data_IF_468522985869
#
_entry.id   IF_468522985869
#
_cell.length_a   1.000
_cell.length_b   1.000
_cell.length_c   1.000
_cell.angle_alpha   90.00
_cell.angle_beta   90.00
_cell.angle_gamma   90.00
#
_symmetry.space_group_name_H-M   'P 1'
#
loop_
_entity.id
_entity.type
_entity.pdbx_description
1 polymer ?
#
# COMPACT_ATOMS: atom_id res chain seq x y z
N UNK A 1 -2.17 -28.59 17.47
CA UNK A 1 -0.83 -27.98 17.71
C UNK A 1 0.46 -28.54 17.53
N UNK A 2 0.86 -28.64 16.38
CA UNK A 2 2.04 -29.43 16.36
C UNK A 2 3.15 -28.25 15.96
N UNK A 3 4.42 -28.46 16.34
CA UNK A 3 5.65 -27.92 15.42
C UNK A 3 6.00 -28.99 13.93
N UNK A 4 6.16 -28.16 13.53
CA UNK A 4 6.67 -29.06 11.69
C UNK A 4 8.15 -28.22 11.10
N UNK A 5 9.17 -29.23 11.18
CA UNK A 5 10.81 -28.24 11.37
C UNK A 5 10.64 -28.74 9.68
N UNK A 6 11.43 -28.41 8.94
CA UNK A 6 11.77 -28.79 7.16
C UNK A 6 12.94 -29.57 7.71
N UNK A 7 13.20 -30.71 6.51
CA UNK A 7 14.50 -30.95 6.56
C UNK A 7 14.71 -31.89 5.42
N UNK A 8 16.16 -32.06 5.65
CA UNK A 8 16.37 -32.89 4.03
C UNK A 8 16.75 -32.07 2.68
N UNK A 9 17.26 -30.10 3.22
CA UNK A 9 17.36 -29.54 2.01
C UNK A 9 16.75 -29.48 1.02
N UNK A 10 16.47 -28.85 -0.18
CA UNK A 10 15.54 -29.13 -1.21
C UNK A 10 14.44 -29.47 -1.32
N UNK A 11 13.48 -29.31 -1.86
CA UNK A 11 12.23 -30.28 -1.84
C UNK A 11 10.59 -29.46 -2.14
N UNK A 12 9.91 -30.59 -2.29
CA UNK A 12 8.19 -30.17 -2.59
C UNK A 12 8.02 -29.86 -1.50
N UNK A 13 7.32 -28.84 -0.76
CA UNK A 13 6.22 -28.52 0.53
C UNK A 13 5.40 -30.07 0.99
N UNK A 14 5.08 -30.76 -0.22
CA UNK A 14 3.83 -31.74 -0.38
C UNK A 14 4.83 -33.54 0.11
N UNK A 15 6.00 -33.01 0.47
CA UNK A 15 6.66 -34.38 0.53
C UNK A 15 7.07 -34.80 1.50
N UNK A 16 6.07 -35.27 2.45
CA UNK A 16 5.92 -35.70 3.93
C UNK A 16 7.15 -36.67 4.22
N UNK A 17 7.14 -37.65 3.23
CA UNK A 17 8.53 -38.52 3.19
C UNK A 17 9.84 -38.25 3.54
N UNK A 18 9.96 -37.03 3.10
CA UNK A 18 11.53 -36.94 3.07
C UNK A 18 11.82 -35.15 3.95
N UNK A 19 10.70 -34.42 3.80
CA UNK A 19 10.64 -32.95 4.49
C UNK A 19 10.13 -32.85 5.85
N UNK A 20 8.99 -33.22 6.47
CA UNK A 20 8.76 -32.98 7.76
C UNK A 20 9.13 -34.22 9.12
N UNK A 21 9.42 -33.29 9.51
CA UNK A 21 10.14 -33.48 11.10
C UNK A 21 9.55 -33.10 12.58
N UNK A 22 9.58 -33.96 13.60
CA UNK A 22 8.63 -33.27 14.64
C UNK A 22 9.05 -32.20 15.39
N UNK A 23 11.16 -32.35 15.52
CA UNK A 23 11.89 -31.52 16.00
C UNK A 23 13.00 -31.09 14.76
N UNK A 24 13.63 -30.11 15.66
CA UNK A 24 14.95 -29.72 14.51
C UNK A 24 15.89 -30.24 14.76
N UNK A 25 16.12 -31.19 13.00
CA UNK A 25 16.86 -32.28 12.38
C UNK A 25 16.65 -33.46 12.70
N UNK A 26 15.28 -33.31 13.10
CA UNK A 26 15.21 -34.44 13.62
C UNK A 26 14.62 -35.46 12.03
N UNK A 27 14.12 -37.20 12.08
CA UNK A 27 14.40 -37.81 10.98
C UNK A 27 12.22 -37.20 10.53
N UNK A 28 13.13 -37.49 8.72
CA UNK A 28 11.67 -36.89 8.44
C UNK A 28 10.09 -37.77 8.55
N UNK A 29 9.14 -38.00 7.90
CA UNK A 29 8.10 -38.75 7.74
C UNK A 29 6.81 -37.97 9.00
N UNK A 30 6.65 -37.06 9.18
CA UNK A 30 5.89 -36.09 9.75
C UNK A 30 4.86 -35.89 8.65
N UNK A 31 3.20 -35.75 9.34
CA UNK A 31 2.63 -34.87 8.08
C UNK A 31 2.65 -33.72 7.91
N UNK A 32 2.68 -33.32 6.69
CA UNK A 32 2.62 -31.77 6.39
C UNK A 32 1.79 -30.49 7.47
N UNK A 33 2.08 -29.38 7.16
CA UNK A 33 1.93 -28.46 8.40
C UNK A 33 0.44 -28.24 7.84
N UNK A 34 -0.49 -27.75 8.83
CA UNK A 34 -2.00 -27.19 8.57
C UNK A 34 -1.97 -25.79 9.36
N UNK A 35 -3.17 -25.79 9.16
CA UNK A 35 -3.50 -24.33 9.72
C UNK A 35 -3.01 -24.43 11.57
N UNK A 36 -3.22 -25.18 11.98
CA UNK A 36 -2.95 -25.31 13.85
C UNK A 36 -1.66 -25.34 13.79
N UNK A 37 -0.70 -25.86 12.71
CA UNK A 37 0.40 -26.16 13.39
C UNK A 37 1.74 -25.28 12.75
N UNK A 38 2.71 -24.98 13.80
CA UNK A 38 3.63 -24.29 13.32
C UNK A 38 4.67 -24.93 12.75
N UNK A 39 5.08 -23.53 11.71
CA UNK A 39 6.33 -24.17 10.26
C UNK A 39 7.63 -23.64 11.11
N UNK A 40 8.91 -24.24 10.93
CA UNK A 40 10.07 -23.64 11.23
C UNK A 40 10.91 -24.05 10.05
N UNK A 41 11.81 -23.40 9.63
CA UNK A 41 12.78 -23.05 8.87
C UNK A 41 14.22 -23.05 9.64
N UNK A 42 15.41 -23.52 9.94
CA UNK A 42 16.02 -23.79 11.09
C UNK A 42 17.55 -24.09 10.54
N UNK A 43 18.88 -23.99 11.56
CA UNK A 43 20.20 -24.19 11.00
C UNK A 43 20.14 -25.96 10.60
N UNK A 44 19.24 -26.63 10.53
CA UNK A 44 19.53 -28.18 10.61
C UNK A 44 18.20 -28.43 9.22
N UNK A 45 17.83 -27.30 8.91
CA UNK A 45 17.14 -27.60 7.78
C UNK A 45 17.68 -27.76 6.17
N UNK A 46 18.60 -27.28 6.66
CA UNK A 46 19.28 -27.39 4.65
C UNK A 46 20.84 -26.82 5.47
N UNK A 47 21.30 -28.61 4.84
CA UNK A 47 22.94 -28.77 4.63
C UNK A 47 23.53 -28.33 4.07
N UNK A 48 23.52 -27.39 2.88
CA UNK A 48 24.34 -26.58 1.66
C UNK A 48 23.16 -25.47 1.14
N UNK A 49 24.50 -24.69 0.75
CA UNK A 49 23.63 -23.53 0.06
C UNK A 49 22.82 -23.62 -1.47
N UNK A 50 21.99 -22.93 -2.12
CA UNK A 50 21.48 -22.89 -3.35
C UNK A 50 20.26 -24.54 -3.11
N UNK A 51 19.58 -24.40 -2.08
CA UNK A 51 18.52 -25.22 -2.03
C UNK A 51 17.52 -24.84 -2.31
N UNK A 52 16.28 -25.07 -2.74
CA UNK A 52 14.75 -24.81 -2.71
C UNK A 52 13.97 -25.26 -2.40
N UNK A 53 12.89 -24.94 -1.73
CA UNK A 53 11.52 -25.36 -1.22
C UNK A 53 10.34 -24.96 -2.20
N UNK A 54 10.09 -25.79 -2.72
CA UNK A 54 8.90 -25.50 -3.62
C UNK A 54 7.68 -25.64 -3.26
N UNK A 55 6.96 -24.67 -3.09
CA UNK A 55 5.69 -24.61 -2.56
C UNK A 55 4.49 -25.17 -3.86
N UNK A 56 4.85 -26.81 -3.90
CA UNK A 56 3.87 -27.04 -5.67
C UNK A 56 2.65 -27.77 -4.94
N UNK A 57 2.07 -27.05 -3.95
CA UNK A 57 0.34 -27.09 -3.28
C UNK A 57 -0.01 -25.94 -2.83
N UNK A 58 -1.38 -26.20 -2.36
CA UNK A 58 -1.92 -24.65 -1.14
C UNK A 58 -0.82 -25.32 -0.04
N UNK A 59 0.11 -24.73 0.23
CA UNK A 59 0.55 -24.79 2.06
C UNK A 59 -0.37 -23.99 2.78
N UNK A 60 -0.46 -24.67 4.24
CA UNK A 60 -1.02 -23.66 5.19
C UNK A 60 -0.08 -23.79 6.11
N UNK A 61 -0.36 -23.22 7.68
CA UNK A 61 0.16 -23.04 8.50
C UNK A 61 -0.72 -22.15 9.54
N UNK A 62 0.21 -22.44 10.82
CA UNK A 62 -0.22 -21.72 11.88
C UNK A 62 0.86 -20.45 11.58
N UNK A 63 2.34 -20.36 12.57
CA UNK A 63 2.83 -19.69 12.28
C UNK A 63 4.25 -20.04 11.38
N UNK A 64 4.72 -19.24 10.50
CA UNK A 64 5.75 -19.51 9.89
C UNK A 64 6.97 -19.00 10.09
N UNK A 65 7.86 -19.73 10.24
CA UNK A 65 9.47 -19.29 11.53
C UNK A 65 10.86 -19.23 10.45
N UNK A 66 11.74 -18.57 9.98
CA UNK A 66 13.15 -18.34 9.49
C UNK A 66 13.90 -17.76 9.96
N UNK A 67 13.76 -17.49 11.01
CA UNK A 67 14.31 -16.45 11.92
C UNK A 67 15.87 -17.04 11.98
N UNK A 68 15.83 -18.73 12.34
CA UNK A 68 17.09 -19.49 12.51
C UNK A 68 17.92 -20.28 11.12
N UNK A 69 17.51 -19.51 10.10
CA UNK A 69 17.61 -20.89 8.61
C UNK A 69 19.02 -19.99 8.32
N UNK A 70 20.15 -20.70 8.01
CA UNK A 70 21.67 -20.86 7.30
C UNK A 70 21.36 -21.43 5.76
N UNK A 71 22.25 -21.35 4.99
CA UNK A 71 22.50 -21.65 3.88
C UNK A 71 21.48 -20.83 2.59
N UNK A 72 21.04 -19.73 3.04
CA UNK A 72 20.52 -18.72 2.17
C UNK A 72 19.57 -20.02 1.04
N UNK A 73 18.93 -20.37 1.63
CA UNK A 73 17.84 -21.26 0.80
C UNK A 73 16.78 -20.56 0.05
N UNK A 74 16.28 -20.72 -1.24
CA UNK A 74 15.18 -20.47 -2.14
C UNK A 74 13.56 -20.93 -1.58
N UNK A 75 12.20 -19.70 -1.26
CA UNK A 75 10.90 -20.15 -1.08
C UNK A 75 10.95 -20.04 -2.60
N UNK A 76 9.98 -20.82 -3.61
CA UNK A 76 9.70 -20.89 -4.60
C UNK A 76 8.06 -21.33 -4.71
N UNK A 77 7.74 -21.52 -6.13
CA UNK A 77 6.21 -22.18 -6.49
C UNK A 77 4.70 -21.35 -6.65
N UNK A 78 4.25 -21.90 -7.44
CA UNK A 78 3.15 -20.95 -8.08
C UNK A 78 1.72 -20.86 -7.32
N UNK A 79 1.75 -21.94 -5.96
CA UNK A 79 0.85 -22.44 -5.59
C UNK A 79 0.54 -21.71 -4.23
N UNK A 80 -0.60 -21.19 -3.63
CA UNK A 80 -0.41 -20.02 -2.56
C UNK A 80 -0.02 -20.93 -1.31
N UNK A 81 0.23 -19.74 -0.22
CA UNK A 81 0.91 -19.97 1.36
C UNK A 81 -0.53 -19.33 1.62
N UNK A 82 -0.71 -19.77 2.86
CA UNK A 82 -1.85 -19.81 3.72
C UNK A 82 -1.64 -19.61 5.78
N UNK A 83 -1.29 -18.46 5.98
CA UNK A 83 -0.85 -18.42 6.85
C UNK A 83 -2.11 -17.71 8.13
N UNK A 84 -1.82 -18.89 9.03
CA UNK A 84 -3.10 -18.25 10.52
C UNK A 84 -2.53 -17.42 11.47
N UNK A 85 -1.20 -17.58 11.41
CA UNK A 85 -0.64 -16.42 12.56
C UNK A 85 0.36 -15.39 11.77
N UNK A 86 1.40 -16.13 12.62
CA UNK A 86 2.90 -14.72 12.19
C UNK A 86 3.66 -14.99 11.32
N UNK A 87 4.47 -14.36 10.67
CA UNK A 87 5.28 -14.85 9.38
C UNK A 87 6.73 -14.29 9.62
N UNK A 88 7.42 -14.95 10.10
CA UNK A 88 9.33 -14.18 10.11
C UNK A 88 10.07 -14.93 9.21
N UNK A 89 10.30 -14.00 7.89
CA UNK A 89 11.31 -14.43 6.91
C UNK A 89 12.58 -13.56 7.62
N UNK A 90 13.94 -13.68 6.92
CA UNK A 90 14.86 -13.09 7.45
C UNK A 90 15.32 -12.71 5.72
N UNK A 91 16.73 -11.41 6.19
CA UNK A 91 17.29 -11.56 4.98
C UNK A 91 18.01 -12.71 4.16
N UNK A 92 18.65 -13.31 4.80
CA UNK A 92 19.43 -14.39 4.62
C UNK A 92 18.91 -15.15 3.61
N UNK A 93 17.35 -15.03 3.12
CA UNK A 93 16.96 -16.37 2.01
C UNK A 93 16.47 -15.93 0.95
N UNK A 94 15.73 -16.01 -0.16
CA UNK A 94 15.20 -15.90 -1.61
C UNK A 94 14.15 -15.94 -1.52
N UNK A 95 13.08 -15.43 -2.09
CA UNK A 95 11.40 -15.38 -2.54
C UNK A 95 11.20 -15.58 -4.07
N UNK A 96 11.63 -16.31 -5.00
CA UNK A 96 10.76 -16.42 -6.13
C UNK A 96 9.70 -16.56 -6.29
N UNK A 97 8.44 -16.75 -5.48
CA UNK A 97 7.10 -17.70 -5.37
C UNK A 97 6.62 -16.55 -6.27
N UNK A 98 5.76 -17.78 -7.36
CA UNK A 98 5.06 -16.56 -7.95
C UNK A 98 3.05 -16.48 -7.30
N UNK A 99 2.81 -17.62 -6.37
CA UNK A 99 2.04 -17.56 -5.55
C UNK A 99 1.48 -16.41 -4.63
N UNK A 100 -0.18 -16.61 -4.23
CA UNK A 100 -0.42 -15.76 -3.28
C UNK A 100 0.77 -16.41 -1.56
N UNK A 101 0.88 -14.82 -1.01
CA UNK A 101 1.20 -15.05 0.19
C UNK A 101 -0.08 -14.47 0.99
N UNK A 102 -1.07 -15.56 1.79
CA UNK A 102 -2.41 -14.83 2.21
C UNK A 102 -2.28 -15.25 3.86
N UNK A 103 -2.50 -14.42 4.57
CA UNK A 103 -3.03 -14.17 5.88
C UNK A 103 -4.02 -14.13 6.39
N UNK A 104 -4.99 -15.00 7.06
CA UNK A 104 -6.24 -15.40 6.86
C UNK A 104 -6.59 -16.12 8.30
N UNK A 105 -7.59 -16.14 9.56
CA UNK A 105 -8.23 -16.45 10.22
C UNK A 105 -9.13 -15.94 11.01
N UNK A 106 -9.05 -16.82 12.50
CA UNK A 106 -10.64 -16.34 13.22
C UNK A 106 -10.68 -16.04 14.64
N UNK A 107 -9.36 -16.86 15.07
CA UNK A 107 -9.60 -16.39 16.66
C UNK A 107 -8.28 -16.10 17.44
N UNK A 108 -7.37 -15.12 16.75
CA UNK A 108 -6.03 -15.04 17.47
C UNK A 108 -5.71 -13.30 17.13
N UNK A 109 -5.62 -13.08 18.27
CA UNK A 109 -4.86 -11.66 18.21
C UNK A 109 -3.95 -11.25 18.48
N UNK A 110 -2.80 -10.17 17.76
CA UNK A 110 -1.37 -9.65 17.90
C UNK A 110 -0.44 -10.82 16.73
N UNK A 111 -1.05 -10.70 15.70
CA UNK A 111 -0.49 -10.94 14.67
C UNK A 111 0.66 -10.50 14.37
N UNK A 112 1.88 -10.84 13.53
CA UNK A 112 3.22 -9.58 13.42
C UNK A 112 3.57 -10.53 11.80
N UNK A 113 4.06 -9.57 11.32
CA UNK A 113 4.96 -9.66 9.81
C UNK A 113 6.17 -9.42 9.45
N UNK A 114 7.39 -10.20 9.67
CA UNK A 114 8.24 -9.83 9.44
C UNK A 114 8.95 -10.48 8.08
N UNK A 115 9.04 -9.53 6.91
CA UNK A 115 9.26 -9.92 5.42
C UNK A 115 10.45 -10.04 5.67
N UNK A 116 11.62 -9.65 6.40
CA UNK A 116 13.21 -9.93 6.12
C UNK A 116 13.60 -8.77 5.22
N UNK A 117 12.60 -7.61 4.36
CA UNK A 117 13.09 -6.73 3.86
C UNK A 117 13.48 -7.48 2.24
N UNK A 118 12.42 -8.76 1.94
CA UNK A 118 12.88 -8.77 0.59
C UNK A 118 12.02 -8.33 -0.41
N UNK A 119 12.17 -8.68 -1.60
CA UNK A 119 11.39 -8.11 -2.47
C UNK A 119 10.50 -9.43 -2.92
N UNK A 120 9.16 -9.33 -2.67
CA UNK A 120 8.19 -10.16 -3.10
C UNK A 120 6.89 -9.70 -4.34
N UNK A 121 7.76 -8.97 -4.94
CA UNK A 121 7.18 -8.50 -6.51
C UNK A 121 6.74 -9.57 -7.48
N UNK A 122 7.30 -10.70 -6.84
CA UNK A 122 7.24 -11.97 -7.99
C UNK A 122 6.01 -12.59 -7.16
N UNK A 123 5.37 -12.42 -6.11
CA UNK A 123 4.07 -12.99 -5.83
C UNK A 123 3.00 -12.24 -6.21
N UNK A 124 1.98 -12.84 -6.57
CA UNK A 124 0.56 -11.78 -7.19
C UNK A 124 0.11 -11.12 -6.05
N UNK A 125 -0.50 -11.43 -5.07
CA UNK A 125 -1.05 -10.73 -3.73
C UNK A 125 0.01 -10.93 -2.67
N UNK A 126 0.35 -10.22 -1.96
CA UNK A 126 0.76 -9.92 -0.70
C UNK A 126 -0.79 -9.42 0.83
N UNK A 127 -1.67 -10.59 0.78
CA UNK A 127 -2.82 -10.62 0.72
C UNK A 127 -3.34 -10.49 2.61
N UNK A 128 -3.90 -9.95 2.89
CA UNK A 128 -4.57 -9.66 4.42
C UNK A 128 -5.95 -9.68 3.98
N UNK A 129 -6.51 -11.10 5.20
CA UNK A 129 -7.79 -11.14 4.99
C UNK A 129 -8.36 -11.99 6.57
N UNK A 130 -7.85 -11.73 7.42
CA UNK A 130 -8.41 -12.23 8.73
C UNK A 130 -9.76 -11.48 8.77
N UNK A 131 -10.69 -12.28 9.35
CA UNK A 131 -12.02 -12.78 9.55
C UNK A 131 -12.21 -11.93 11.18
N UNK A 132 -11.42 -12.34 11.90
CA UNK A 132 -11.34 -12.41 13.46
C UNK A 132 -9.00 -12.28 13.83
N UNK A 133 -8.94 -11.44 13.75
CA UNK A 133 -7.03 -10.88 14.60
C UNK A 133 -7.06 -10.03 13.57
N UNK A 134 -5.93 -9.29 14.56
CA UNK A 134 -5.20 -8.48 14.22
C UNK A 134 -3.52 -8.64 13.68
N UNK A 135 -3.03 -7.78 12.60
CA UNK A 135 -1.98 -8.08 12.18
C UNK A 135 -0.90 -6.92 12.04
N UNK A 136 0.01 -6.67 12.55
CA UNK A 136 1.16 -5.58 12.96
C UNK A 136 2.86 -5.71 11.65
N UNK A 137 2.37 -5.20 11.09
CA UNK A 137 3.85 -5.12 10.61
C UNK A 137 5.36 -4.76 10.83
N UNK A 138 6.08 -5.25 10.76
CA UNK A 138 7.32 -5.33 11.65
C UNK A 138 8.83 -4.48 10.90
N UNK A 139 8.72 -4.47 9.72
CA UNK A 139 9.68 -4.21 8.75
C UNK A 139 9.40 -4.03 7.35
N UNK A 140 10.02 -3.05 6.56
CA UNK A 140 9.42 -2.51 5.20
C UNK A 140 9.21 -3.66 4.60
N UNK A 141 8.11 -3.54 3.74
CA UNK A 141 7.20 -4.54 2.40
C UNK A 141 7.51 -3.84 1.09
N UNK A 142 8.25 -4.76 0.52
CA UNK A 142 8.19 -4.56 -0.96
C UNK A 142 7.41 -5.82 -1.44
N UNK A 143 6.38 -5.48 -2.22
CA UNK A 143 5.53 -6.42 -2.79
C UNK A 143 4.84 -6.12 -4.51
N UNK A 144 4.41 -7.55 -4.80
CA UNK A 144 3.78 -6.62 -6.48
C UNK A 144 2.12 -5.88 -5.66
N UNK A 145 1.48 -7.17 -5.36
CA UNK A 145 -0.02 -5.97 -5.10
C UNK A 145 -0.03 -6.29 -3.45
N UNK A 146 -0.16 -5.23 -2.42
CA UNK A 146 -0.28 -4.44 -1.14
C UNK A 146 -1.94 -4.89 -0.89
N UNK A 147 -2.54 -6.16 -1.09
CA UNK A 147 -4.03 -6.58 -0.70
C UNK A 147 -4.82 -6.36 0.66
N UNK A 148 -5.40 -5.46 0.71
CA UNK A 148 -6.30 -5.83 2.53
C UNK A 148 -7.85 -5.99 1.64
N UNK A 149 -8.22 -7.01 2.06
CA UNK A 149 -9.40 -7.80 1.74
C UNK A 149 -10.73 -7.76 3.16
N UNK A 150 -9.97 -7.50 4.83
CA UNK A 150 -10.77 -7.58 6.10
C UNK A 150 -9.88 -7.79 6.86
N UNK A 151 -10.58 -7.54 8.28
CA UNK A 151 -9.72 -7.60 9.39
C UNK A 151 -8.94 -6.25 10.06
N UNK A 152 -8.29 -6.69 10.86
CA UNK A 152 -7.15 -4.89 11.27
C UNK A 152 -5.94 -5.62 10.77
N UNK A 153 -5.24 -3.90 10.41
CA UNK A 153 -4.18 -4.34 9.72
C UNK A 153 -3.51 -3.15 10.46
N UNK A 154 -2.35 -3.01 10.78
CA UNK A 154 -1.41 -2.14 11.67
C UNK A 154 -0.49 -2.18 10.69
N UNK A 155 0.18 -0.66 10.10
CA UNK A 155 1.33 -0.93 9.25
C UNK A 155 2.16 -0.86 10.00
N UNK A 156 2.16 0.26 11.21
CA UNK A 156 3.03 0.30 12.21
C UNK A 156 4.03 0.86 12.07
N UNK A 157 3.89 2.29 11.18
CA UNK A 157 4.92 3.01 10.46
C UNK A 157 6.18 2.61 9.59
N UNK A 158 5.84 2.03 8.97
CA UNK A 158 6.61 0.90 7.92
C UNK A 158 6.22 1.24 6.67
N UNK A 159 7.72 1.45 5.66
CA UNK A 159 7.17 1.55 4.85
C UNK A 159 7.27 0.54 3.70
N UNK A 160 6.12 0.52 2.97
CA UNK A 160 5.25 -0.42 1.59
C UNK A 160 5.52 0.44 0.59
N UNK A 161 6.27 -0.72 -0.36
CA UNK A 161 6.51 -0.15 -1.84
C UNK A 161 5.79 -1.48 -2.25
N UNK A 162 4.65 -0.81 -2.79
CA UNK A 162 4.19 -2.07 -4.37
C UNK A 162 3.84 -1.23 -5.80
N UNK A 163 3.13 -2.13 -6.72
CA UNK A 163 2.79 -1.52 -7.53
C UNK A 163 1.23 -1.08 -7.59
N UNK A 164 0.41 -2.01 -6.57
CA UNK A 164 -0.62 -1.34 -6.55
C UNK A 164 -1.08 -1.67 -4.89
N UNK A 165 -1.83 -0.90 -4.74
CA UNK A 165 -2.26 -0.83 -3.22
C UNK A 165 -3.48 -0.67 -3.22
N UNK A 166 -4.68 -2.14 -3.40
CA UNK A 166 -5.78 -2.92 -3.37
C UNK A 166 -6.69 -2.79 -2.12
N UNK A 167 -7.81 -2.34 -1.86
CA UNK A 167 -8.90 -2.58 -0.68
C UNK A 167 -10.27 -3.10 -1.53
N UNK A 168 -10.80 -4.46 -0.76
CA UNK A 168 -11.80 -4.83 -1.38
C UNK A 168 -12.98 -4.01 -1.21
N UNK A 169 -14.29 -3.87 -1.71
CA UNK A 169 -15.77 -3.68 -1.51
C UNK A 169 -15.99 -4.85 -0.75
N UNK A 170 -16.83 -4.48 0.39
CA UNK A 170 -17.51 -5.92 1.71
C UNK A 170 -16.48 -6.69 2.09
N UNK A 171 -16.45 -6.31 3.13
CA UNK A 171 -16.36 -6.61 4.62
C UNK A 171 -15.37 -5.80 5.70
N UNK A 172 -15.59 -5.65 7.06
CA UNK A 172 -15.39 -4.69 7.59
C UNK A 172 -13.61 -4.45 8.03
N UNK A 173 -12.87 -3.48 7.61
CA UNK A 173 -11.58 -3.03 7.75
C UNK A 173 -11.05 -2.35 8.88
N UNK A 174 -9.80 -2.80 9.39
CA UNK A 174 -9.63 -1.66 10.45
C UNK A 174 -8.46 -1.33 9.65
N UNK A 175 -7.89 -0.17 9.61
CA UNK A 175 -6.03 0.38 8.95
C UNK A 175 -5.64 1.06 9.82
N UNK A 176 -4.62 0.98 10.85
CA UNK A 176 -3.78 1.78 11.34
C UNK A 176 -2.46 2.32 10.25
N UNK A 177 -2.25 3.26 9.71
CA UNK A 177 -0.76 3.51 9.22
C UNK A 177 0.12 3.98 10.26
N UNK A 178 -0.19 4.87 11.09
CA UNK A 178 0.58 5.46 12.08
C UNK A 178 1.90 6.26 10.97
N UNK A 179 2.98 6.58 11.39
CA UNK A 179 4.38 7.23 10.24
C UNK A 179 4.33 6.59 9.21
N UNK A 180 3.49 5.52 8.52
CA UNK A 180 4.10 4.83 7.27
C UNK A 180 3.98 5.70 6.36
N UNK A 181 5.07 5.42 4.91
CA UNK A 181 5.60 5.45 3.71
C UNK A 181 4.75 4.52 2.85
N UNK A 182 3.42 4.99 2.08
CA UNK A 182 3.13 3.95 0.72
C UNK A 182 3.31 4.55 -0.02
N UNK A 183 4.70 4.02 -0.76
CA UNK A 183 5.22 4.52 -2.52
C UNK A 183 4.25 3.34 -3.45
N UNK A 184 3.91 3.42 -4.62
CA UNK A 184 2.68 3.02 -5.43
C UNK A 184 3.43 3.49 -7.08
N UNK A 185 3.73 2.54 -7.23
CA UNK A 185 5.03 2.57 -8.42
C UNK A 185 4.14 1.72 -9.65
N UNK A 186 3.27 2.06 -9.71
CA UNK A 186 2.00 1.68 -11.26
C UNK A 186 0.97 1.52 -10.99
N UNK A 187 0.11 0.80 -10.67
CA UNK A 187 -1.74 1.42 -11.13
C UNK A 187 -1.89 1.97 -9.78
N UNK A 188 -1.53 2.31 -9.13
CA UNK A 188 -1.87 3.61 -7.97
C UNK A 188 -2.53 3.06 -7.03
N UNK A 189 -3.86 3.86 -6.33
CA UNK A 189 -4.58 3.42 -5.16
C UNK A 189 -5.99 3.16 -5.42
N UNK A 190 -6.15 1.89 -4.61
CA UNK A 190 -7.79 1.83 -5.08
C UNK A 190 -8.20 1.15 -3.70
N UNK A 191 -8.95 2.31 -3.00
CA UNK A 191 -10.12 1.79 -1.85
C UNK A 191 -11.49 1.98 -2.46
N UNK A 192 -11.71 0.67 -2.29
CA UNK A 192 -13.45 0.30 -2.23
C UNK A 192 -14.15 -0.24 -1.20
N UNK A 193 -13.30 -0.42 -0.09
CA UNK A 193 -14.35 -1.18 1.28
C UNK A 193 -15.29 0.14 1.44
N UNK A 194 -16.48 -0.32 1.88
CA UNK A 194 -17.45 0.23 1.95
C UNK A 194 -17.67 0.31 3.51
N UNK A 195 -17.06 -0.80 4.19
CA UNK A 195 -17.09 -0.41 6.08
C UNK A 195 -16.06 -0.38 6.86
N UNK A 196 -15.73 0.31 7.44
CA UNK A 196 -14.59 0.33 8.30
C UNK A 196 -13.84 1.60 8.97
N UNK A 197 -12.52 1.25 9.94
CA UNK A 197 -12.15 2.51 10.46
C UNK A 197 -10.55 2.73 9.75
N UNK A 198 -10.38 3.40 9.11
CA UNK A 198 -9.32 3.37 8.73
C UNK A 198 -8.71 5.16 9.31
N UNK A 199 -7.23 5.00 10.02
CA UNK A 199 -6.46 5.49 10.29
C UNK A 199 -5.54 6.17 9.90
N UNK A 200 -5.03 7.15 9.14
CA UNK A 200 -3.75 7.41 8.28
C UNK A 200 -2.75 8.03 8.78
N UNK A 201 -2.77 8.39 10.47
CA UNK A 201 -2.33 8.99 10.89
C UNK A 201 -1.47 10.33 10.64
N UNK A 202 0.07 10.18 10.72
CA UNK A 202 1.07 10.98 10.05
C UNK A 202 1.63 10.68 8.64
N UNK A 203 0.97 9.42 8.28
CA UNK A 203 1.80 9.19 7.25
C UNK A 203 1.78 9.40 6.11
N UNK A 204 2.47 9.18 4.66
CA UNK A 204 2.51 9.81 3.63
C UNK A 204 2.25 9.12 2.12
N UNK A 205 1.45 9.03 1.99
CA UNK A 205 0.89 8.33 0.36
C UNK A 205 1.78 8.74 -1.05
N UNK A 206 2.42 8.43 -1.47
CA UNK A 206 3.11 8.69 -2.65
C UNK A 206 2.59 7.86 -4.24
N UNK A 207 1.74 8.33 -5.07
CA UNK A 207 1.65 7.68 -6.33
C UNK A 207 3.19 8.38 -6.97
N UNK A 208 3.66 7.74 -7.52
CA UNK A 208 5.19 7.88 -8.54
C UNK A 208 4.70 8.03 -9.89
N UNK A 209 4.14 6.88 -10.40
CA UNK A 209 3.17 6.57 -11.78
C UNK A 209 2.39 7.39 -12.17
N UNK A 210 2.12 7.55 -13.68
CA UNK A 210 0.51 7.57 -13.60
C UNK A 210 -0.34 7.06 -13.97
N UNK A 211 -1.62 6.72 -12.71
CA UNK A 211 -2.44 5.80 -12.53
C UNK A 211 -3.47 7.04 -11.66
N UNK A 212 -4.45 5.97 -10.83
CA UNK A 212 -5.56 6.73 -10.64
C UNK A 212 -5.63 6.46 -8.52
N UNK A 213 -6.02 7.74 -7.83
CA UNK A 213 -6.29 7.89 -6.53
C UNK A 213 -7.65 7.66 -6.30
N UNK A 214 -8.18 6.37 -5.99
CA UNK A 214 -9.50 6.26 -5.77
C UNK A 214 -9.57 5.94 -4.07
N UNK A 215 -9.71 7.43 -3.64
CA UNK A 215 -9.65 7.58 -1.99
C UNK A 215 -11.09 7.20 -1.05
N UNK A 216 -12.27 6.75 -1.74
CA UNK A 216 -13.48 6.82 -0.82
C UNK A 216 -14.00 7.02 0.09
N UNK A 217 -13.25 8.39 0.00
CA UNK A 217 -13.98 9.43 1.32
C UNK A 217 -13.31 9.54 2.28
N UNK A 218 -12.25 8.96 2.56
CA UNK A 218 -11.16 8.70 3.65
C UNK A 218 -10.94 9.97 4.09
N UNK A 219 -10.25 10.20 5.32
CA UNK A 219 -9.17 11.31 5.60
C UNK A 219 -7.46 10.76 5.07
N UNK A 220 -6.93 11.58 4.61
CA UNK A 220 -5.57 11.03 4.49
C UNK A 220 -4.53 12.38 4.90
N UNK A 221 -3.49 11.64 5.75
CA UNK A 221 -2.88 12.67 5.98
C UNK A 221 -1.84 13.68 4.85
N UNK A 222 -0.92 12.86 4.19
CA UNK A 222 0.12 13.55 3.18
C UNK A 222 -0.46 12.67 2.13
N UNK A 223 -0.29 13.23 0.56
CA UNK A 223 -0.72 12.24 -0.28
C UNK A 223 -0.23 13.35 -1.31
N UNK A 224 0.76 12.40 -1.93
CA UNK A 224 1.89 13.04 -3.26
C UNK A 224 1.15 12.44 -4.37
N UNK A 225 0.72 12.96 -5.31
CA UNK A 225 1.02 12.55 -6.95
C UNK A 225 2.04 13.00 -7.88
N UNK A 226 2.49 12.31 -7.75
CA UNK A 226 4.34 12.96 -8.43
C UNK A 226 4.43 12.08 -9.94
N UNK A 227 3.23 11.82 -11.13
CA UNK A 227 2.96 11.01 -12.35
C UNK A 227 2.90 12.06 -12.84
N UNK A 228 2.69 12.11 -13.92
CA UNK A 228 1.96 12.86 -15.38
C UNK A 228 0.75 13.31 -15.82
N UNK A 229 -0.30 11.99 -14.85
CA UNK A 229 -1.83 12.51 -15.08
C UNK A 229 -2.44 11.45 -13.63
N UNK A 230 -3.06 12.16 -13.20
CA UNK A 230 -3.82 11.05 -12.19
C UNK A 230 -5.43 11.55 -12.05
N UNK A 231 -5.72 10.71 -11.83
CA UNK A 231 -7.30 10.68 -11.39
C UNK A 231 -7.92 10.51 -9.93
N UNK A 232 -8.25 11.14 -9.63
CA UNK A 232 -8.57 11.52 -7.96
C UNK A 232 -10.62 11.38 -8.20
N UNK A 233 -10.86 10.06 -7.42
CA UNK A 233 -12.06 10.17 -6.97
C UNK A 233 -12.38 9.72 -5.41
N UNK A 234 -13.60 9.94 -5.30
CA UNK A 234 -14.13 9.92 -3.83
C UNK A 234 -14.48 11.44 -3.36
N UNK A 235 -14.94 11.51 -2.14
CA UNK A 235 -14.70 12.55 -1.52
C UNK A 235 -13.83 12.83 -0.35
N UNK A 236 -12.76 13.05 -0.82
CA UNK A 236 -11.39 13.07 0.00
C UNK A 236 -10.83 14.05 0.92
N UNK A 237 -10.59 13.93 2.79
CA UNK A 237 -9.75 15.06 2.98
C UNK A 237 -8.88 14.45 3.08
N UNK A 238 -7.79 15.98 2.91
CA UNK A 238 -6.21 15.47 2.98
C UNK A 238 -5.79 16.72 3.86
N UNK A 239 -4.82 16.55 4.88
CA UNK A 239 -3.73 17.24 6.02
C UNK A 239 -3.10 18.15 4.71
N UNK A 240 -2.25 17.21 3.55
CA UNK A 240 -1.92 17.83 2.34
C UNK A 240 -1.80 16.95 1.22
N UNK A 241 -2.10 17.81 0.19
CA UNK A 241 -2.21 17.17 -0.61
C UNK A 241 -1.17 17.64 -1.95
N UNK A 242 -0.11 17.41 -2.36
CA UNK A 242 1.10 17.46 -3.22
C UNK A 242 1.07 16.91 -4.60
N UNK A 243 0.88 17.70 -5.76
CA UNK A 243 1.00 17.22 -6.90
C UNK A 243 2.31 18.09 -7.65
N UNK A 244 3.33 17.17 -7.46
CA UNK A 244 4.63 16.84 -8.37
C UNK A 244 4.23 17.31 -9.79
N UNK A 245 5.27 18.61 -10.19
CA UNK A 245 5.51 19.17 -11.51
C UNK A 245 6.60 18.78 -12.26
N UNK A 246 7.11 18.02 -11.93
CA UNK A 246 8.66 17.59 -12.95
C UNK A 246 7.97 17.46 -14.22
N UNK A 247 6.87 17.61 -15.20
CA UNK A 247 6.59 17.46 -15.82
C UNK A 247 5.18 18.69 -16.16
N UNK A 248 4.79 18.43 -17.34
CA UNK A 248 2.97 19.09 -16.97
C UNK A 248 2.53 17.91 -16.73
N UNK A 249 1.38 18.26 -15.87
CA UNK A 249 1.02 17.19 -14.96
C UNK A 249 -0.74 16.97 -15.54
N UNK A 250 -1.69 16.25 -15.74
CA UNK A 250 -3.21 16.36 -15.59
C UNK A 250 -3.78 15.89 -14.39
N UNK A 251 -4.45 16.49 -13.67
CA UNK A 251 -5.62 15.70 -12.72
C UNK A 251 -6.96 15.80 -12.76
N UNK A 252 -7.71 14.75 -12.86
CA UNK A 252 -8.95 15.11 -13.72
C UNK A 252 -9.56 14.12 -12.05
N UNK A 253 -10.70 15.25 -11.92
CA UNK A 253 -11.35 15.01 -10.93
C UNK A 253 -12.44 14.35 -11.34
N UNK A 254 -13.12 12.74 -10.74
CA UNK A 254 -14.22 13.00 -10.93
C UNK A 254 -15.39 13.75 -10.22
N UNK A 255 -16.50 13.17 -11.57
CA UNK A 255 -17.62 14.54 -11.67
C UNK A 255 -18.60 14.57 -10.20
N UNK A 256 -18.95 15.47 -9.23
CA UNK A 256 -19.60 15.40 -8.25
C UNK A 256 -18.63 15.46 -6.86
N UNK A 257 -17.31 15.14 -7.18
CA UNK A 257 -16.52 14.83 -5.63
C UNK A 257 -16.00 16.01 -5.78
N UNK A 258 -15.60 15.87 -4.17
CA UNK A 258 -15.00 17.51 -3.18
C UNK A 258 -13.70 16.71 -2.52
N UNK A 259 -12.63 17.32 -2.90
CA UNK A 259 -11.48 17.10 -2.10
C UNK A 259 -11.24 17.96 -1.65
N UNK A 260 -11.04 18.09 0.50
CA UNK A 260 -10.89 18.86 1.17
C UNK A 260 -9.47 18.59 0.97
N UNK A 261 -8.78 19.60 1.23
CA UNK A 261 -7.20 19.90 2.06
C UNK A 261 -7.35 20.59 2.51
N UNK A 262 -6.07 20.37 3.61
CA UNK A 262 -6.03 21.52 4.68
C UNK A 262 -4.88 22.47 4.07
N UNK A 263 -3.96 21.76 3.25
CA UNK A 263 -2.43 22.00 2.42
C UNK A 263 -1.95 22.04 1.31
N UNK A 264 -3.00 22.79 -0.01
CA UNK A 264 -2.32 22.13 -1.48
C UNK A 264 -1.16 22.81 -1.62
N UNK A 265 -0.58 21.74 -2.43
CA UNK A 265 0.75 22.02 -3.33
C UNK A 265 0.67 21.61 -4.14
N UNK A 266 0.94 22.49 -5.48
CA UNK A 266 1.51 22.55 -7.06
C UNK A 266 2.92 23.06 -7.05
N UNK A 267 4.10 22.17 -6.33
CA UNK A 267 5.63 22.66 -7.22
C UNK A 267 5.53 22.81 -8.00
N UNK A 268 6.73 24.38 -8.16
CA UNK A 268 7.14 24.32 -9.62
C UNK A 268 6.33 24.93 -10.75
N UNK A 269 5.98 26.56 -10.57
CA UNK A 269 5.15 26.85 -11.90
C UNK A 269 5.99 26.81 -12.83
N UNK A 270 6.95 26.02 -13.62
CA UNK A 270 7.54 26.25 -14.89
C UNK A 270 6.78 25.25 -16.09
N UNK A 271 5.70 24.12 -15.15
CA UNK A 271 5.04 23.16 -16.05
C UNK A 271 3.63 23.25 -15.80
N UNK A 272 2.70 23.35 -17.39
CA UNK A 272 1.27 23.47 -16.87
C UNK A 272 0.43 22.59 -15.70
N UNK A 273 -0.21 22.57 -14.87
CA UNK A 273 -1.06 21.99 -14.22
C UNK A 273 -2.48 22.30 -14.67
N UNK A 274 -2.88 20.83 -15.85
CA UNK A 274 -4.24 20.72 -16.40
C UNK A 274 -4.95 20.22 -15.15
N UNK A 275 -6.44 21.09 -14.48
CA UNK A 275 -6.99 20.35 -13.79
C UNK A 275 -8.26 20.19 -14.12
N UNK A 276 -8.88 19.20 -14.54
CA UNK A 276 -10.22 19.11 -15.37
C UNK A 276 -11.11 17.53 -14.65
N UNK A 277 -12.28 18.24 -15.05
CA UNK A 277 -13.30 16.83 -15.36
C UNK A 277 -13.95 16.53 -16.38
N UNK A 278 -14.29 15.45 -16.86
CA UNK A 278 -15.26 15.14 -17.95
C UNK A 278 -16.73 15.28 -18.24
N UNK A 279 -17.20 15.62 -16.79
CA UNK A 279 -18.67 15.65 -16.65
C UNK A 279 -18.69 17.11 -16.07
N UNK A 280 -19.79 16.77 -14.85
CA UNK A 280 -19.99 17.87 -13.63
C UNK A 280 -18.87 17.98 -13.30
N UNK A 281 -18.74 19.14 -12.52
CA UNK A 281 -17.31 20.21 -12.07
C UNK A 281 -17.33 18.94 -10.42
N UNK A 282 -16.05 19.35 -10.30
CA UNK A 282 -15.42 18.67 -9.66
C UNK A 282 -15.24 19.55 -7.99
N UNK A 283 -15.18 19.58 -6.52
CA UNK A 283 -14.62 20.79 -5.72
C UNK A 283 -13.08 20.53 -5.21
N UNK A 284 -12.44 21.56 -5.31
CA UNK A 284 -11.19 21.43 -4.57
C UNK A 284 -11.37 22.60 -3.05
N UNK A 285 -11.44 22.72 -1.75
CA UNK A 285 -11.91 23.18 -0.78
C UNK A 285 -10.79 23.36 0.40
N UNK A 286 -11.33 23.94 1.44
CA UNK A 286 -10.43 23.93 2.40
C UNK A 286 -9.11 24.39 2.75
N UNK A 287 -8.63 24.76 1.67
CA UNK A 287 -7.24 25.58 2.01
C UNK A 287 -6.90 26.65 2.57
N UNK A 288 -6.11 26.43 3.99
CA UNK A 288 -5.94 27.33 5.08
C UNK A 288 -5.06 28.61 4.19
N UNK A 289 -5.56 29.52 4.23
CA UNK A 289 -5.68 30.68 3.79
C UNK A 289 -5.87 30.43 2.78
N UNK A 290 -5.14 30.51 1.42
CA UNK A 290 -5.36 30.85 -0.05
C UNK A 290 -4.22 30.22 -0.68
N UNK A 291 -4.89 29.51 -1.87
CA UNK A 291 -4.43 28.72 -3.05
C UNK A 291 -3.83 29.88 -3.88
N UNK A 292 -2.41 29.57 -3.94
CA UNK A 292 -1.80 30.31 -5.19
C UNK A 292 -0.80 29.33 -5.91
N UNK A 293 -1.31 29.40 -7.30
CA UNK A 293 -1.01 28.50 -8.34
C UNK A 293 -0.42 29.89 -9.49
N UNK A 294 0.22 29.22 -10.60
CA UNK A 294 0.49 29.58 -11.98
C UNK A 294 0.73 28.78 -12.72
N UNK A 295 0.36 28.76 -13.93
CA UNK A 295 0.24 27.85 -15.13
C UNK A 295 -0.48 27.06 -15.18
N UNK A 296 -1.69 27.07 -14.79
CA UNK A 296 -2.65 26.19 -14.66
C UNK A 296 -4.46 26.26 -15.93
N UNK A 297 -4.48 25.21 -16.29
CA UNK A 297 -5.46 25.22 -16.87
C UNK A 297 -6.35 24.36 -16.53
N UNK A 298 -7.75 25.14 -15.99
CA UNK A 298 -8.90 24.89 -15.10
C UNK A 298 -10.74 24.41 -16.51
N UNK A 299 -11.27 23.15 -16.15
CA UNK A 299 -11.68 23.27 -16.70
C UNK A 299 -12.91 22.16 -15.60
N UNK A 300 -14.31 23.17 -15.71
CA UNK A 300 -15.38 21.75 -14.88
C UNK A 300 -14.62 22.03 -13.25
N UNK A 301 -14.16 22.65 -12.40
CA UNK A 301 -13.14 22.80 -11.39
C UNK A 301 -13.96 24.11 -10.59
N UNK A 302 -14.58 23.96 -9.38
CA UNK A 302 -15.20 24.27 -8.28
C UNK A 302 -14.19 24.71 -7.55
N UNK A 303 -13.56 26.10 -7.30
CA UNK A 303 -13.02 26.58 -5.74
C UNK A 303 -14.09 26.70 -4.66
N UNK A 304 -13.58 25.96 -3.33
CA UNK A 304 -14.84 26.32 -2.51
C UNK A 304 -14.44 27.20 -2.02
N UNK A 305 -15.90 27.48 -1.39
CA UNK A 305 -15.89 29.31 -0.91
C UNK A 305 -15.10 29.64 0.68
N UNK A 306 -14.65 28.65 1.39
CA UNK A 306 -13.96 28.66 2.78
C UNK A 306 -12.68 29.72 2.61
N UNK A 307 -12.03 29.49 1.41
CA UNK A 307 -10.51 30.08 1.21
C UNK A 307 -10.71 30.92 -0.41
N UNK A 308 -9.61 31.79 -0.06
CA UNK A 308 -9.14 32.30 -1.81
C UNK A 308 -8.80 31.25 -2.53
N UNK A 309 -8.95 31.29 -4.12
CA UNK A 309 -7.84 30.32 -4.94
C UNK A 309 -7.72 31.18 -5.81
N UNK A 310 -6.32 31.29 -5.99
CA UNK A 310 -5.70 32.44 -7.31
C UNK A 310 -5.05 31.12 -8.22
N UNK A 311 -5.54 31.14 -9.73
CA UNK A 311 -5.08 30.40 -10.47
C UNK A 311 -3.93 30.46 -10.80
N UNK A 312 -3.43 32.25 -11.13
CA UNK A 312 -2.37 32.70 -11.69
C UNK A 312 -2.85 33.77 -12.92
N UNK A 313 -1.67 34.26 -12.95
CA UNK A 313 -1.25 35.00 -14.51
C UNK A 313 -1.20 34.51 -15.46
N UNK A 314 -0.53 33.22 -15.70
CA UNK A 314 -0.45 32.86 -16.77
C UNK A 314 -0.81 31.54 -17.11
N UNK A 315 -2.39 31.52 -16.65
CA UNK A 315 -3.45 30.36 -16.25
C UNK A 315 -4.52 30.63 -17.49
N UNK A 316 -5.26 29.51 -17.45
CA UNK A 316 -6.46 29.37 -18.71
C UNK A 316 -7.64 29.07 -18.08
N UNK A 317 -8.57 30.14 -17.78
CA UNK A 317 -10.06 30.03 -17.86
C UNK A 317 -10.72 28.83 -18.79
N UNK A 318 -10.96 27.58 -18.59
CA UNK A 318 -11.83 26.92 -19.14
C UNK A 318 -13.41 26.89 -19.09
N UNK A 319 -14.22 26.13 -19.48
CA UNK A 319 -15.80 25.89 -19.19
C UNK A 319 -15.51 25.77 -17.83
N UNK A 320 -17.14 26.00 -17.39
CA UNK A 320 -17.36 25.47 -15.74
C UNK A 320 -16.67 25.48 -14.65
N UNK A 321 -15.52 26.58 -14.74
CA UNK A 321 -15.11 26.38 -13.92
C UNK A 321 -15.57 28.06 -12.48
N UNK A 322 -15.76 27.73 -11.31
CA UNK A 322 -16.22 28.35 -10.63
C UNK A 322 -15.13 29.33 -9.41
N UNK A 323 -15.32 29.90 -8.93
CA UNK A 323 -14.33 31.13 -7.49
C UNK A 323 -13.46 30.97 -7.71
N UNK A 324 -12.70 30.63 -9.02
CA UNK A 324 -11.36 30.92 -9.14
C UNK A 324 -11.10 32.26 -9.57
N UNK A 325 -10.18 32.84 -9.37
CA UNK A 325 -9.46 34.56 -9.63
C UNK A 325 -8.07 34.22 -10.44
N UNK A 326 -8.46 34.52 -11.58
CA UNK A 326 -7.61 34.19 -12.74
C UNK A 326 -5.98 35.39 -12.63
N UNK A 327 -5.82 35.41 -12.10
CA UNK A 327 -4.75 36.54 -11.22
C UNK A 327 -3.77 36.27 -10.55
N UNK A 328 -2.62 36.68 -10.21
CA UNK A 328 -1.73 36.69 -9.46
C UNK A 328 -2.16 37.30 -7.77
N UNK A 329 -2.09 36.72 -6.71
CA UNK A 329 -1.92 37.47 -5.23
C UNK A 329 -1.56 38.78 -5.78
N UNK A 330 -2.28 39.47 -5.26
CA UNK A 330 -1.41 41.19 -4.83
C UNK A 330 -1.20 41.03 -3.80
N UNK A 331 0.55 41.28 -3.35
CA UNK A 331 0.99 41.31 -1.98
C UNK A 331 1.36 42.97 -2.15
N UNK A 332 0.78 43.26 -1.26
CA UNK A 332 0.61 44.55 -0.63
C UNK A 332 2.31 45.33 -0.09
N UNK A 333 2.90 45.96 -0.83
CA UNK A 333 4.33 46.01 -0.53
C UNK A 333 4.33 46.92 1.16
N UNK A 334 4.48 46.65 1.82
CA UNK A 334 4.88 47.67 3.21
C UNK A 334 5.48 48.73 2.29
N UNK A 335 4.90 49.55 2.10
CA UNK A 335 5.93 51.46 2.13
C UNK A 335 6.93 51.28 3.23
N UNK A 336 7.90 51.28 3.21
CA UNK A 336 8.71 51.78 4.36
C UNK A 336 8.54 53.34 5.11
N UNK A 337 7.81 53.37 5.55
CA UNK A 337 8.17 55.31 6.17
C UNK A 337 9.72 55.33 6.59
#
# INVERSE_FOLDING_TARGET
>A
MANRFWVGDGGNWSDNTNHWAASTGGAPNETKPTSSDNVYFDANSFSSGSQTVTINEVASCLDMDWSNVTNTPTLAGGSNIVIHGSLTFVSGMTVTKTGQIRFEGTVATSKTCTTGGLDLTSCTHFLFEFINGDMTLQDAVTCSIFYFSRGVLDLNGQTITCTRWFMTAATSKTLTAGAAIINITAVGLEDDATVGTFDYGTSTIKIIETDHFKGNGRIYNNVELNGTAHTISGSNTFTSLKIGRAAAVTITGTAGTTQTVRHFFATNNANVLTMVSTGAAWTLTGNSGYCELDYTDLTNVVAGYANIYYAGDNSTDGTGNTNWIFSRKVRLRRMRR
#
